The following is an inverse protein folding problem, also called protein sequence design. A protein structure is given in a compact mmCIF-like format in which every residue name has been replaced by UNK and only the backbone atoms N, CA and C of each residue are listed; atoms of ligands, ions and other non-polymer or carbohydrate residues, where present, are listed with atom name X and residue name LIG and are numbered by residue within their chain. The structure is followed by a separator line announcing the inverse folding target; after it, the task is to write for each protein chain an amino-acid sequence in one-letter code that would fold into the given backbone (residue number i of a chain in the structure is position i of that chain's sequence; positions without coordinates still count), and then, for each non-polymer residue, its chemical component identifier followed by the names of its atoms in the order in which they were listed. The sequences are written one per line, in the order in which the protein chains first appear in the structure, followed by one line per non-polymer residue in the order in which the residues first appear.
data_IF_031212058351
#
_entry.id   IF_031212058351
#
_cell.length_a   1.000
_cell.length_b   1.000
_cell.length_c   1.000
_cell.angle_alpha   90.00
_cell.angle_beta   90.00
_cell.angle_gamma   90.00
#
_symmetry.space_group_name_H-M   'P 1'
#
loop_
_entity.id
_entity.type
_entity.pdbx_description
1 polymer ?
#
# COMPACT_ATOMS: atom_id res chain seq x y z
N UNK A 1 8.40 11.89 -27.05
CA UNK A 1 9.57 12.51 -25.98
C UNK A 1 8.83 11.81 -25.05
N UNK A 2 9.03 9.99 -24.55
CA UNK A 2 8.50 9.05 -23.62
C UNK A 2 9.73 9.28 -22.49
N UNK A 3 9.04 9.95 -21.56
CA UNK A 3 9.94 10.04 -19.90
C UNK A 3 9.79 8.48 -19.39
N UNK A 4 10.86 7.91 -19.41
CA UNK A 4 10.92 6.63 -19.10
C UNK A 4 11.14 6.21 -17.35
N UNK A 5 10.62 7.68 -16.75
CA UNK A 5 11.30 7.76 -15.38
C UNK A 5 9.63 8.01 -14.26
N UNK A 6 9.09 7.66 -13.48
CA UNK A 6 8.19 7.83 -12.88
C UNK A 6 8.14 8.91 -12.03
N UNK A 7 7.32 9.86 -12.37
CA UNK A 7 7.82 11.36 -11.50
C UNK A 7 8.12 11.08 -9.84
N UNK A 8 8.49 11.65 -9.78
CA UNK A 8 9.66 11.64 -7.66
C UNK A 8 8.78 10.88 -7.04
N UNK A 9 7.41 11.57 -6.85
CA UNK A 9 6.75 11.48 -5.87
C UNK A 9 5.18 10.87 -6.26
N UNK A 10 5.17 10.00 -7.45
CA UNK A 10 4.19 8.84 -8.01
C UNK A 10 4.43 7.78 -7.71
N UNK A 11 3.17 6.92 -6.99
CA UNK A 11 3.40 5.31 -6.56
C UNK A 11 3.51 4.85 -8.12
N UNK A 12 4.50 3.64 -8.68
CA UNK A 12 4.29 2.91 -9.56
C UNK A 12 3.18 1.62 -9.21
N UNK A 13 2.62 1.86 -10.58
CA UNK A 13 1.62 1.01 -10.23
C UNK A 13 1.76 -0.47 -10.77
N UNK A 14 1.67 -1.63 -9.99
CA UNK A 14 1.89 -2.98 -10.33
C UNK A 14 0.94 -4.05 -10.35
N UNK A 15 0.39 -4.22 -11.75
CA UNK A 15 -0.94 -5.11 -11.92
C UNK A 15 -0.70 -6.06 -12.56
N UNK A 16 -1.07 -7.48 -12.62
CA UNK A 16 -0.90 -8.20 -13.57
C UNK A 16 -1.51 -7.60 -14.59
N UNK A 17 -0.82 -8.26 -16.23
CA UNK A 17 -0.81 -7.53 -17.75
C UNK A 17 -2.17 -8.68 -17.90
N UNK A 18 -3.23 -8.08 -18.48
CA UNK A 18 -3.85 -8.93 -19.35
C UNK A 18 -5.22 -8.61 -19.32
N UNK A 19 -6.33 -9.32 -19.64
CA UNK A 19 -8.28 -8.72 -19.84
C UNK A 19 -8.41 -9.03 -18.69
N UNK A 20 -9.64 -8.16 -18.50
CA UNK A 20 -11.00 -8.48 -17.42
C UNK A 20 -9.44 -8.20 -15.58
N UNK A 21 -8.33 -6.76 -16.10
CA UNK A 21 -7.96 -6.59 -14.55
C UNK A 21 -8.77 -5.56 -13.73
N UNK A 22 -9.72 -4.94 -14.56
CA UNK A 22 -10.56 -3.48 -14.18
C UNK A 22 -10.89 -3.63 -12.73
N UNK A 23 -11.29 -4.89 -11.71
CA UNK A 23 -11.60 -5.02 -10.11
C UNK A 23 -10.30 -4.81 -9.58
N UNK A 24 -9.00 -5.40 -10.05
CA UNK A 24 -8.20 -4.92 -9.20
C UNK A 24 -7.42 -3.82 -9.43
N UNK A 25 -7.44 -3.41 -10.67
CA UNK A 25 -7.08 -1.94 -10.86
C UNK A 25 -8.20 -0.83 -10.02
N UNK A 26 -9.53 -1.02 -9.85
CA UNK A 26 -10.58 -0.64 -8.90
C UNK A 26 -9.80 -0.59 -7.90
N UNK A 27 -9.90 -1.49 -6.95
CA UNK A 27 -9.26 -1.91 -5.76
C UNK A 27 -8.10 -1.30 -5.51
N UNK A 28 -7.03 -1.19 -6.33
CA UNK A 28 -5.66 -0.09 -6.17
C UNK A 28 -5.79 1.36 -5.58
N UNK A 29 -6.53 1.54 -7.31
CA UNK A 29 -6.95 3.15 -7.09
C UNK A 29 -7.68 3.44 -5.89
N UNK A 30 -8.87 2.92 -5.51
CA UNK A 30 -9.68 2.92 -4.03
C UNK A 30 -8.67 3.15 -3.04
N UNK A 31 -7.80 2.38 -2.90
CA UNK A 31 -6.59 2.05 -1.78
C UNK A 31 -6.21 3.58 -1.66
N UNK A 32 -5.11 3.49 -3.26
CA UNK A 32 -4.26 5.45 -3.30
C UNK A 32 -5.21 6.27 -2.54
N UNK A 33 -6.53 6.27 -3.44
CA UNK A 33 -7.42 7.70 -2.66
C UNK A 33 -7.73 8.13 -1.72
N UNK A 34 -7.61 7.27 -0.36
CA UNK A 34 -7.66 6.82 0.61
C UNK A 34 -6.76 6.95 1.55
N UNK A 35 -5.25 6.94 0.98
CA UNK A 35 -4.33 7.19 1.34
C UNK A 35 -3.85 8.75 2.24
N UNK A 36 -3.48 9.15 3.10
CA UNK A 36 -3.30 10.50 3.43
C UNK A 36 -2.08 10.79 2.75
N UNK A 37 -2.19 12.45 2.26
CA UNK A 37 -0.91 12.97 1.23
C UNK A 37 0.57 12.50 2.12
N UNK A 38 0.96 12.25 3.39
CA UNK A 38 1.79 12.39 3.47
C UNK A 38 2.23 10.75 4.15
N UNK A 39 1.26 9.96 3.99
CA UNK A 39 1.78 8.50 3.59
C UNK A 39 1.74 8.15 2.14
N UNK A 40 1.17 8.32 1.18
CA UNK A 40 0.88 8.25 -0.16
C UNK A 40 2.64 8.83 -0.90
N UNK A 41 3.13 10.08 -0.76
CA UNK A 41 4.24 10.45 -1.17
C UNK A 41 5.35 9.52 -0.43
N UNK A 42 5.12 8.15 0.62
CA UNK A 42 6.11 7.37 0.93
C UNK A 42 5.90 6.19 -0.01
N UNK A 43 4.83 6.20 -0.52
CA UNK A 43 4.73 5.00 -1.40
C UNK A 43 5.46 4.61 -3.06
N UNK A 44 6.32 3.85 -2.66
CA UNK A 44 7.12 3.54 -3.82
C UNK A 44 6.47 2.90 -4.77
N UNK A 45 5.50 1.93 -4.36
CA UNK A 45 5.00 0.97 -5.13
C UNK A 45 3.75 0.35 -4.81
N UNK A 46 2.82 0.57 -5.68
CA UNK A 46 1.27 -0.36 -5.07
C UNK A 46 0.74 -1.29 -6.33
N UNK A 47 0.24 -2.42 -5.81
CA UNK A 47 0.22 -3.45 -6.63
C UNK A 47 -1.30 -4.50 -5.90
N UNK A 48 -1.41 -5.43 -6.53
CA UNK A 48 -2.37 -6.68 -6.32
C UNK A 48 -2.43 -7.85 -7.67
N UNK A 49 -2.35 -9.16 -6.98
CA UNK A 49 -2.62 -9.94 -7.88
C UNK A 49 -4.28 -9.96 -7.86
N UNK A 50 -5.14 -9.74 -7.37
CA UNK A 50 -6.52 -10.16 -6.63
C UNK A 50 -7.16 -8.74 -6.20
N UNK A 51 -8.51 -8.49 -6.55
CA UNK A 51 -8.90 -7.56 -5.96
C UNK A 51 -8.49 -7.34 -3.94
N UNK A 52 -8.43 -8.49 -3.47
CA UNK A 52 -8.14 -8.69 -2.19
C UNK A 52 -6.66 -8.86 -1.59
N UNK A 53 -5.99 -8.37 -2.75
CA UNK A 53 -4.53 -8.80 -2.33
C UNK A 53 -4.11 -7.73 -2.65
N UNK A 54 -4.36 -6.49 -2.65
CA UNK A 54 -4.02 -5.20 -2.26
C UNK A 54 -2.72 -5.07 -1.39
N UNK A 55 -1.38 -4.16 -1.93
CA UNK A 55 -0.05 -4.07 -0.84
C UNK A 55 1.12 -3.31 -1.45
N UNK A 56 1.44 -2.56 -0.94
CA UNK A 56 2.27 -1.70 -1.27
C UNK A 56 3.59 -1.23 -0.48
N UNK A 57 4.75 -1.04 -1.27
CA UNK A 57 6.18 -0.53 -0.57
C UNK A 57 6.42 0.61 -0.33
N UNK A 58 6.51 0.90 0.83
CA UNK A 58 7.37 2.09 1.51
C UNK A 58 8.79 2.69 1.07
N UNK A 59 8.79 3.90 0.48
CA UNK A 59 10.30 3.92 0.20
C UNK A 59 10.99 3.79 1.38
N UNK A 60 12.44 3.05 1.22
CA UNK A 60 13.43 3.14 2.15
C UNK A 60 12.64 2.34 3.51
N UNK A 61 11.84 1.40 3.54
CA UNK A 61 10.72 1.13 4.40
C UNK A 61 9.75 -0.58 4.03
N UNK A 62 9.48 -0.60 5.22
CA UNK A 62 8.20 -1.75 4.83
C UNK A 62 7.54 -2.13 4.05
N UNK A 63 7.15 -3.45 3.67
CA UNK A 63 6.33 -3.87 2.95
C UNK A 63 4.53 -3.56 3.47
N UNK A 64 3.80 -2.92 3.57
CA UNK A 64 1.89 -3.06 3.78
C UNK A 64 1.63 -3.90 3.04
N UNK A 65 0.92 -4.96 4.04
CA UNK A 65 -0.07 -5.35 3.09
C UNK A 65 -1.81 -4.76 3.66
N UNK A 66 -2.67 -4.93 2.61
CA UNK A 66 -3.64 -4.26 2.64
C UNK A 66 -4.76 -4.83 2.78
N UNK A 67 -4.58 -6.08 1.99
CA UNK A 67 -6.21 -6.72 1.50
C UNK A 67 -6.78 -6.04 0.68
N UNK A 68 -8.05 -6.34 0.80
CA UNK A 68 -9.09 -5.34 0.04
C UNK A 68 -9.16 -3.99 0.56
N UNK A 69 -10.31 -3.17 -0.29
CA UNK A 69 -10.09 -1.70 -0.57
C UNK A 69 -11.34 -1.36 0.79
N UNK A 70 -12.10 -2.84 1.25
CA UNK A 70 -12.39 -2.16 2.32
C UNK A 70 -11.82 -1.82 3.64
N UNK A 71 -12.26 -1.00 4.24
CA UNK A 71 -12.39 -0.30 5.36
C UNK A 71 -11.22 0.79 5.35
N UNK A 72 -10.37 1.09 4.14
CA UNK A 72 -9.69 1.85 3.61
C UNK A 72 -9.37 3.25 4.77
N UNK A 73 -10.21 3.31 5.00
CA UNK A 73 -10.60 5.08 5.72
C UNK A 73 -10.12 4.55 6.91
N UNK A 74 -10.16 3.70 8.00
CA UNK A 74 -9.55 3.28 9.04
C UNK A 74 -8.58 2.61 9.00
N UNK A 75 -8.38 1.40 8.04
CA UNK A 75 -6.59 1.08 7.76
C UNK A 75 -5.60 2.22 7.22
N UNK A 76 -5.81 3.27 7.00
CA UNK A 76 -5.28 4.26 6.59
C UNK A 76 -4.80 4.79 7.94
N UNK A 77 -5.72 5.62 8.68
CA UNK A 77 -5.29 6.05 10.11
C UNK A 77 -4.85 4.79 10.46
N UNK A 78 -5.15 3.44 11.02
CA UNK A 78 -4.13 2.64 11.72
C UNK A 78 -2.69 3.03 11.00
N UNK A 79 -2.57 2.82 9.94
CA UNK A 79 -0.73 3.14 9.04
C UNK A 79 -0.24 4.44 9.56
N UNK A 80 -1.06 5.07 9.73
CA UNK A 80 -0.41 6.33 10.21
C UNK A 80 0.08 6.40 11.17
N UNK A 81 -0.80 5.83 12.54
CA UNK A 81 -0.55 5.62 13.96
C UNK A 81 1.11 4.90 13.97
N UNK A 82 0.51 3.88 13.26
CA UNK A 82 1.76 2.92 13.45
C UNK A 82 3.14 3.62 12.98
N UNK A 83 3.47 4.31 11.68
CA UNK A 83 3.90 4.80 10.84
C UNK A 83 4.67 5.72 11.83
N UNK A 84 4.34 6.54 12.67
CA UNK A 84 4.41 7.89 13.20
C UNK A 84 4.92 7.10 14.77
N UNK A 85 4.57 6.55 15.50
CA UNK A 85 4.60 5.69 16.75
C UNK A 85 6.37 5.31 16.70
N UNK A 86 6.51 4.99 15.30
CA UNK A 86 8.00 4.39 15.21
C UNK A 86 7.18 2.28 15.60
N UNK A 87 6.19 1.73 15.67
CA UNK A 87 6.03 0.57 15.93
C UNK A 87 6.45 -0.08 14.50
N UNK A 88 6.67 -0.15 13.64
CA UNK A 88 7.15 -0.54 12.39
C UNK A 88 8.43 0.09 12.10
N UNK A 89 9.26 0.78 12.93
CA UNK A 89 10.60 1.10 12.39
C UNK A 89 11.99 0.12 12.38
N UNK A 90 11.68 -1.18 12.64
CA UNK A 90 12.43 -2.29 12.44
C UNK A 90 11.75 -3.16 11.93
N UNK A 91 10.55 -3.61 11.55
CA UNK A 91 9.72 -4.79 10.83
C UNK A 91 9.54 -4.45 9.30
N UNK A 92 9.88 -5.67 8.57
CA UNK A 92 10.10 -5.71 7.32
C UNK A 92 8.27 -6.00 6.48
N UNK A 93 7.37 -5.86 7.34
CA UNK A 93 5.68 -6.20 6.93
C UNK A 93 5.41 -5.50 8.36
N UNK A 94 4.25 -4.57 7.57
CA UNK A 94 3.28 -4.36 8.47
C UNK A 94 1.83 -4.51 7.43
N UNK A 95 1.07 -5.65 8.35
CA UNK A 95 -0.16 -5.73 8.24
C UNK A 95 -1.02 -4.98 8.41
N UNK A 96 -2.14 -4.69 7.81
CA UNK A 96 -3.39 -3.56 7.99
C UNK A 96 -4.64 -3.96 7.54
N UNK A 97 -4.52 -5.40 7.15
CA UNK A 97 -5.95 -6.06 6.54
C UNK A 97 -7.00 -6.24 7.85
N UNK A 98 -6.66 -6.61 8.36
CA UNK A 98 -7.15 -6.12 9.54
C UNK A 98 -7.13 -5.43 10.68
N UNK A 99 -8.07 -3.98 10.45
CA UNK A 99 -7.70 -2.75 10.84
C UNK A 99 -7.63 -2.85 12.43
N UNK A 100 -8.22 -3.65 13.16
CA UNK A 100 -8.40 -4.02 15.14
C UNK A 100 -7.60 -4.53 15.18
N UNK A 101 -7.08 -5.37 14.18
CA UNK A 101 -5.63 -6.17 14.83
C UNK A 101 -4.66 -6.32 13.84
N UNK A 102 -4.12 -4.78 13.71
CA UNK A 102 -2.68 -4.67 12.97
C UNK A 102 -1.66 -5.62 13.63
N UNK A 103 -0.54 -5.90 13.13
CA UNK A 103 0.63 -6.71 13.11
C UNK A 103 1.92 -6.51 12.21
N UNK A 104 2.96 -6.59 12.76
CA UNK A 104 4.29 -6.17 11.86
C UNK A 104 5.37 -7.29 12.08
N UNK A 105 5.82 -7.85 10.86
CA UNK A 105 6.78 -9.10 11.01
C UNK A 105 8.23 -8.93 10.65
N UNK A 106 8.91 -9.13 11.33
CA UNK A 106 10.51 -9.48 10.52
C UNK A 106 10.14 -10.62 9.42
N UNK A 107 11.38 -10.41 8.43
CA UNK A 107 11.70 -11.70 7.51
C UNK A 107 13.05 -12.28 8.20
N UNK A 108 13.35 -13.53 8.16
CA UNK A 108 14.24 -14.06 9.27
C UNK A 108 15.59 -14.68 8.06
#
# INVERSE_FOLDING_TARGET
GESDVAPANLPVLDIPLGTNNDRILDAVLEVVRNLPQDVLDRVESVGAQTEDTVAFTLRDGPRVEWGSSQDSALKAQVLGVMLTSGAASASDVIDVSAPTLPITRRQD
#
